data_IF_601787819055
#
_entry.id   IF_601787819055
#
_cell.length_a   1.000
_cell.length_b   1.000
_cell.length_c   1.000
_cell.angle_alpha   90.00
_cell.angle_beta   90.00
_cell.angle_gamma   90.00
#
_symmetry.space_group_name_H-M   'P 1'
#
loop_
_entity.id
_entity.type
_entity.pdbx_description
1 polymer ?
#
# COMPACT_ATOMS: atom_id res chain seq x y z
N UNK A 1 2.07 -0.21 22.22
CA UNK A 1 1.48 -1.69 22.01
C UNK A 1 2.01 -2.32 23.30
N UNK A 2 0.86 -3.15 23.54
CA UNK A 2 0.68 -3.78 24.98
C UNK A 2 0.98 -5.62 24.78
N UNK A 3 1.94 -5.68 25.29
CA UNK A 3 2.24 -7.19 25.25
C UNK A 3 1.90 -7.93 26.48
N UNK A 4 1.29 -9.57 25.62
CA UNK A 4 0.24 -10.03 27.18
C UNK A 4 0.66 -11.83 26.67
N UNK A 5 0.51 -12.30 27.72
CA UNK A 5 0.07 -13.98 27.43
C UNK A 5 -1.04 -14.51 27.87
N UNK A 6 -1.27 -15.03 26.79
CA UNK A 6 -3.03 -15.86 27.14
C UNK A 6 -2.84 -17.17 27.33
N UNK A 7 -3.03 -17.84 27.81
CA UNK A 7 -2.54 -19.20 28.12
C UNK A 7 -1.85 -19.81 27.72
N UNK A 8 -0.32 -19.42 28.24
CA UNK A 8 0.96 -19.68 27.82
C UNK A 8 1.17 -19.10 26.62
N UNK A 9 0.67 -18.55 25.78
CA UNK A 9 0.97 -18.06 24.32
C UNK A 9 1.26 -16.50 24.08
N UNK A 10 2.33 -16.22 23.63
CA UNK A 10 2.29 -14.36 23.64
C UNK A 10 1.24 -13.90 22.28
N UNK A 11 0.49 -13.17 23.02
CA UNK A 11 -0.42 -12.01 22.44
C UNK A 11 -0.10 -10.88 22.63
N UNK A 12 -0.78 -9.95 21.42
CA UNK A 12 0.00 -8.57 21.59
C UNK A 12 -1.88 -7.61 21.32
N UNK A 13 -1.83 -6.81 21.88
CA UNK A 13 -3.48 -6.08 22.01
C UNK A 13 -2.99 -4.80 21.53
N UNK A 14 -3.83 -4.56 20.21
CA UNK A 14 -3.63 -3.48 19.06
C UNK A 14 -5.41 -2.92 19.00
N UNK A 15 -4.74 -1.80 18.35
CA UNK A 15 -6.38 -1.13 18.07
C UNK A 15 -7.43 -2.07 17.10
N UNK A 16 -8.43 -2.40 17.45
CA UNK A 16 -9.59 -2.95 16.60
C UNK A 16 -9.50 -1.88 15.58
N UNK A 17 -8.78 -2.53 13.63
CA UNK A 17 -9.24 -1.50 12.53
C UNK A 17 -10.38 -2.33 11.84
N UNK A 18 -11.21 -1.25 11.73
CA UNK A 18 -12.57 -1.40 10.81
C UNK A 18 -12.30 -1.11 9.66
N UNK A 19 -12.21 -1.30 8.38
CA UNK A 19 -12.09 -0.76 6.95
C UNK A 19 -11.87 -1.68 5.93
N UNK A 20 -11.50 -1.96 4.80
CA UNK A 20 -11.62 -2.72 3.92
C UNK A 20 -9.43 -2.72 3.33
N UNK A 21 -9.29 -4.26 3.42
CA UNK A 21 -7.48 -4.44 2.98
C UNK A 21 -7.84 -3.93 1.33
N UNK A 22 -6.72 -3.75 0.73
CA UNK A 22 -5.98 -3.25 -0.33
C UNK A 22 -6.64 -3.94 -1.54
N UNK A 23 -6.67 -5.35 -1.25
CA UNK A 23 -6.99 -6.81 -2.23
C UNK A 23 -8.16 -6.75 -2.72
N UNK A 24 -9.24 -5.72 -1.59
CA UNK A 24 -10.51 -5.71 -2.35
C UNK A 24 -11.18 -4.44 -2.71
N UNK A 25 -10.00 -3.40 -3.07
CA UNK A 25 -9.86 -1.75 -3.71
C UNK A 25 -10.66 -1.86 -4.80
N UNK A 26 -12.21 -1.26 -4.68
CA UNK A 26 -13.06 -1.27 -6.07
C UNK A 26 -11.95 -0.04 -7.05
N UNK A 27 -12.13 -0.09 -8.48
CA UNK A 27 -11.32 1.07 -9.25
C UNK A 27 -11.26 2.30 -8.90
N UNK A 28 -12.06 3.02 -8.05
CA UNK A 28 -11.81 4.13 -7.75
C UNK A 28 -10.77 4.56 -6.89
N UNK A 29 -10.02 3.59 -6.47
CA UNK A 29 -8.63 3.47 -5.80
C UNK A 29 -7.28 3.84 -7.20
N UNK A 30 -7.82 3.16 -8.21
CA UNK A 30 -6.51 3.62 -9.21
C UNK A 30 -6.99 4.95 -9.94
N UNK A 31 -7.91 6.29 -9.26
CA UNK A 31 -8.07 7.38 -9.92
C UNK A 31 -7.00 7.78 -9.28
N UNK A 32 -6.47 9.00 -10.17
CA UNK A 32 -4.64 9.48 -9.89
C UNK A 32 -4.50 10.05 -8.70
N UNK A 33 -5.84 10.86 -8.35
CA UNK A 33 -5.49 12.25 -7.12
C UNK A 33 -6.03 10.86 -5.86
N UNK A 34 -6.65 9.76 -6.10
CA UNK A 34 -6.93 8.60 -5.03
C UNK A 34 -5.60 7.78 -4.69
N UNK A 35 -5.10 7.81 -6.11
CA UNK A 35 -4.03 6.46 -5.64
C UNK A 35 -2.84 7.38 -5.32
N UNK A 36 -2.25 8.48 -5.52
CA UNK A 36 -1.18 9.26 -4.94
C UNK A 36 -1.85 9.70 -3.23
N UNK A 37 -3.03 9.84 -3.03
CA UNK A 37 -3.36 9.78 -1.56
C UNK A 37 -2.88 9.03 -0.55
N UNK A 38 -3.90 7.59 -1.09
CA UNK A 38 -3.63 6.31 -0.60
C UNK A 38 -2.07 6.32 -0.15
N UNK A 39 -0.98 6.49 -1.24
CA UNK A 39 0.17 6.24 -1.72
C UNK A 39 1.12 7.12 -1.03
N UNK A 40 0.77 7.92 -0.75
CA UNK A 40 1.30 9.21 0.59
C UNK A 40 1.25 8.82 1.96
N UNK A 41 0.09 8.17 1.91
CA UNK A 41 -0.01 8.28 3.41
C UNK A 41 0.45 6.64 3.70
N UNK A 42 0.34 5.33 3.33
CA UNK A 42 1.21 4.52 2.95
C UNK A 42 2.99 4.74 3.62
N UNK A 43 3.30 5.06 2.40
CA UNK A 43 4.55 5.93 2.09
C UNK A 43 4.83 6.61 3.67
N UNK A 44 4.41 7.65 4.20
CA UNK A 44 4.37 8.05 5.43
C UNK A 44 4.13 7.33 6.79
N UNK A 45 3.61 6.01 6.76
CA UNK A 45 3.39 5.39 7.60
C UNK A 45 4.90 3.88 7.45
N UNK A 46 5.89 3.81 6.47
CA UNK A 46 6.95 3.33 6.23
C UNK A 46 7.74 3.74 6.32
N UNK A 47 8.37 5.14 6.02
CA UNK A 47 8.86 6.23 6.76
C UNK A 47 8.54 6.24 8.09
N UNK A 48 7.37 6.37 9.12
CA UNK A 48 8.16 6.47 10.66
C UNK A 48 8.40 5.07 10.98
N UNK A 49 7.77 3.84 10.43
CA UNK A 49 8.65 2.86 10.85
C UNK A 49 10.09 2.44 10.45
N UNK A 50 10.85 2.96 9.28
CA UNK A 50 11.99 2.61 8.88
C UNK A 50 12.65 3.66 9.92
N UNK A 51 12.32 4.98 10.08
CA UNK A 51 13.21 6.21 11.06
C UNK A 51 13.27 5.23 12.05
N UNK A 52 12.52 4.27 12.79
CA UNK A 52 12.95 3.86 14.45
C UNK A 52 13.45 2.61 13.46
N UNK A 53 14.14 1.91 12.71
CA UNK A 53 14.76 0.92 12.66
C UNK A 53 13.50 -0.42 12.56
N UNK A 54 12.74 -0.11 11.96
CA UNK A 54 11.55 -1.40 12.18
C UNK A 54 11.10 -1.43 10.40
N UNK A 55 11.49 -2.81 9.82
CA UNK A 55 11.28 -3.17 8.72
C UNK A 55 9.99 -3.91 8.51
N UNK A 56 9.14 -3.96 7.79
CA UNK A 56 7.85 -4.78 7.85
C UNK A 56 8.26 -6.41 7.41
N UNK A 57 9.07 -6.25 5.92
CA UNK A 57 9.25 -7.37 5.66
C UNK A 57 8.45 -8.28 4.83
N UNK A 58 7.26 -8.24 5.17
CA UNK A 58 6.18 -8.87 4.23
C UNK A 58 4.91 -8.25 3.51
N UNK A 59 5.53 -7.02 2.72
CA UNK A 59 4.58 -6.22 2.47
C UNK A 59 3.61 -6.82 1.49
N UNK A 60 2.43 -6.90 1.32
CA UNK A 60 1.39 -7.04 0.54
C UNK A 60 0.25 -6.02 0.21
N UNK A 61 -0.81 -6.81 -0.72
CA UNK A 61 -2.00 -5.87 -0.29
C UNK A 61 -2.63 -5.97 0.54
N UNK A 62 -2.88 -6.83 1.31
CA UNK A 62 -3.33 -7.10 2.60
C UNK A 62 -3.08 -6.52 4.15
N UNK A 63 -1.26 -5.75 3.61
CA UNK A 63 -0.57 -4.88 4.60
C UNK A 63 -1.14 -3.67 5.26
N UNK A 64 -2.51 -3.12 4.14
CA UNK A 64 -2.29 -1.59 4.07
C UNK A 64 -4.11 -1.45 4.22
N UNK A 65 -4.94 -1.23 5.24
CA UNK A 65 -5.96 -1.31 5.43
C UNK A 65 -6.90 0.59 5.23
N UNK A 66 -7.66 0.80 4.29
CA UNK A 66 -8.40 1.80 4.44
C UNK A 66 -9.66 1.46 5.68
N UNK A 67 -9.66 2.84 6.19
CA UNK A 67 -10.56 2.91 7.43
C UNK A 67 -12.11 3.51 6.99
N UNK A 68 -13.13 3.36 6.97
CA UNK A 68 -14.16 4.04 6.59
C UNK A 68 -14.53 6.02 7.17
N UNK A 69 -12.95 6.66 7.84
CA UNK A 69 -13.03 7.91 8.00
C UNK A 69 -11.90 8.05 6.94
N UNK A 70 -11.60 7.23 5.68
CA UNK A 70 -10.47 7.99 4.86
C UNK A 70 -8.71 7.71 5.66
N UNK A 71 -9.05 7.34 6.60
CA UNK A 71 -7.10 6.90 7.08
C UNK A 71 -6.96 5.28 6.42
N UNK A 72 -6.05 5.72 5.75
CA UNK A 72 -5.13 4.05 5.59
C UNK A 72 -3.99 4.05 6.68
N UNK A 73 -4.29 2.54 6.77
CA UNK A 73 -3.03 2.31 7.93
C UNK A 73 -2.55 0.90 7.05
N UNK A 74 -1.11 1.19 7.95
CA UNK A 74 -0.21 -0.29 7.12
C UNK A 74 0.03 -0.90 8.40
N UNK A 75 -0.19 -2.17 8.06
CA UNK A 75 -0.55 -3.45 9.63
C UNK A 75 0.46 -3.89 9.38
N UNK A 76 0.99 -5.09 9.96
CA UNK A 76 1.98 -6.32 10.32
C UNK A 76 3.47 -5.88 10.58
N UNK A 77 3.95 -5.24 10.78
CA UNK A 77 5.02 -4.48 10.92
C UNK A 77 5.61 -5.66 12.17
N UNK A 78 7.13 -5.76 12.06
CA UNK A 78 7.79 -6.76 13.22
C UNK A 78 6.55 -8.02 13.62
N UNK A 79 5.94 -9.02 12.98
CA UNK A 79 5.65 -10.10 12.67
C UNK A 79 6.76 -10.98 12.28
N UNK A 80 6.90 -11.56 12.91
CA UNK A 80 8.00 -12.66 13.02
C UNK A 80 7.35 -13.89 11.84
N UNK A 81 8.45 -14.34 11.30
CA UNK A 81 8.20 -14.99 10.14
C UNK A 81 7.75 -16.66 10.06
N UNK A 82 7.60 -17.05 11.36
CA UNK A 82 6.47 -18.22 11.86
C UNK A 82 4.78 -18.09 12.09
N UNK A 83 4.93 -16.78 11.92
CA UNK A 83 3.39 -16.18 12.00
C UNK A 83 2.90 -15.96 11.00
N UNK A 84 3.67 -16.07 9.55
CA UNK A 84 2.59 -16.26 8.70
C UNK A 84 2.75 -17.60 8.13
N UNK A 85 1.63 -17.64 7.58
CA UNK A 85 1.35 -19.56 7.55
C UNK A 85 2.03 -19.72 5.96
N UNK A 86 3.11 -19.13 5.21
CA UNK A 86 3.63 -19.41 4.36
C UNK A 86 5.07 -20.66 4.83
N UNK A 87 5.23 -21.75 3.92
CA UNK A 87 5.84 -22.69 4.29
C UNK A 87 7.41 -22.75 4.93
N UNK A 88 8.25 -23.51 5.59
CA UNK A 88 9.22 -23.41 5.50
C UNK A 88 10.55 -23.32 4.38
N UNK A 89 10.99 -21.79 4.37
CA UNK A 89 11.49 -21.67 2.97
C UNK A 89 12.79 -20.67 3.81
N UNK A 90 13.78 -20.70 2.78
CA UNK A 90 14.76 -19.42 3.42
C UNK A 90 14.19 -17.74 3.80
N UNK A 91 13.95 -17.55 4.51
CA UNK A 91 13.06 -15.93 4.83
C UNK A 91 14.06 -15.16 4.13
N UNK A 92 13.36 -14.59 3.16
CA UNK A 92 13.42 -13.22 2.07
C UNK A 92 14.72 -12.69 2.74
N UNK A 93 15.05 -12.14 2.45
CA UNK A 93 16.14 -10.73 2.53
C UNK A 93 15.01 -9.72 3.14
N UNK A 94 15.19 -9.02 4.51
CA UNK A 94 14.27 -8.26 5.16
C UNK A 94 15.19 -6.93 5.31
N UNK A 95 14.93 -6.42 4.55
CA UNK A 95 16.02 -4.76 4.12
C UNK A 95 14.15 -4.00 3.90
N UNK A 96 14.94 -2.48 4.51
CA UNK A 96 14.18 -1.30 3.46
C UNK A 96 13.95 -0.88 2.57
N UNK A 97 15.17 -1.84 1.73
CA UNK A 97 15.31 -1.70 -0.28
C UNK A 97 13.89 -2.87 -0.49
N UNK A 98 13.72 -3.99 -0.06
CA UNK A 98 13.01 -4.86 -0.03
C UNK A 98 11.35 -4.62 0.42
N UNK A 99 11.71 -3.85 1.45
CA UNK A 99 9.85 -3.16 1.92
C UNK A 99 9.48 -1.77 0.32
N UNK A 100 10.44 -1.07 0.12
CA UNK A 100 10.59 -0.22 -0.99
C UNK A 100 9.64 -1.03 -2.57
N UNK A 101 10.62 -2.00 -2.65
CA UNK A 101 10.51 -2.73 -3.95
C UNK A 101 8.77 -3.63 -3.61
N UNK A 102 8.11 -4.00 -2.79
CA UNK A 102 7.40 -4.86 -2.12
C UNK A 102 6.46 -3.93 -2.30
N UNK A 103 6.57 -2.63 -1.90
CA UNK A 103 5.37 -1.10 -1.49
C UNK A 103 5.17 -0.94 -3.49
N UNK A 104 6.24 -1.10 -4.41
CA UNK A 104 5.90 -1.24 -5.68
C UNK A 104 5.32 -1.69 -6.30
N UNK A 105 4.94 -3.13 -6.15
CA UNK A 105 4.35 -3.80 -6.76
C UNK A 105 2.97 -4.31 -6.36
N UNK A 106 2.54 -3.69 -4.90
CA UNK A 106 1.13 -3.07 -4.39
C UNK A 106 0.84 -1.66 -5.23
N UNK A 107 1.30 -1.17 -4.93
CA UNK A 107 1.33 -0.04 -6.03
C UNK A 107 1.24 0.06 -7.49
N UNK A 108 1.73 -0.95 -7.94
CA UNK A 108 1.10 -1.12 -9.34
C UNK A 108 0.09 -1.70 -9.59
N UNK A 109 -0.11 -2.80 -8.79
CA UNK A 109 -1.32 -3.40 -8.45
C UNK A 109 -2.59 -2.46 -8.33
N UNK A 110 -2.37 -1.14 -7.82
CA UNK A 110 -3.63 -0.15 -7.34
C UNK A 110 -3.87 0.28 -8.49
N UNK A 111 -2.67 1.04 -9.62
CA UNK A 111 -2.93 1.51 -10.45
C UNK A 111 -3.93 0.63 -11.70
N UNK A 112 -3.63 -0.83 -11.45
CA UNK A 112 -4.35 -1.83 -12.41
C UNK A 112 -5.93 -2.02 -12.18
N UNK A 113 -6.29 -1.47 -11.03
CA UNK A 113 -7.77 -1.56 -10.07
C UNK A 113 -8.82 -1.26 -11.41
N UNK A 114 -8.42 0.16 -12.26
CA UNK A 114 -8.94 0.87 -12.94
C UNK A 114 -9.30 -0.39 -14.63
N UNK A 115 -8.50 -0.98 -14.93
CA UNK A 115 -8.26 -1.96 -15.89
C UNK A 115 -9.31 -3.03 -16.22
N UNK A 116 -9.57 -3.75 -14.38
CA UNK A 116 -10.38 -4.90 -14.31
C UNK A 116 -11.82 -4.97 -14.97
N UNK A 117 -12.33 -3.45 -15.38
CA UNK A 117 -14.06 -3.82 -16.29
C UNK A 117 -13.09 -2.45 -17.14
N UNK A 118 -13.98 -3.27 -18.30
CA UNK A 118 -13.59 -2.60 -20.02
C UNK A 118 -14.93 -1.40 -19.76
N UNK A 119 -14.64 -0.69 -19.38
CA UNK A 119 -15.46 0.46 -19.18
C UNK A 119 -14.96 2.11 -19.92
N UNK A 120 -15.49 2.46 -21.49
CA UNK A 120 -15.10 3.97 -22.22
C UNK A 120 -13.80 4.10 -21.34
N UNK A 121 -12.83 4.80 -22.38
CA UNK A 121 -11.94 5.75 -22.34
C UNK A 121 -11.52 6.29 -21.33
N UNK A 122 -10.74 5.45 -19.88
CA UNK A 122 -9.56 6.16 -19.30
C UNK A 122 -8.85 6.79 -19.69
N UNK A 123 -8.59 7.56 -18.96
CA UNK A 123 -7.23 8.71 -19.34
C UNK A 123 -6.11 7.89 -18.97
N UNK A 124 -5.32 7.98 -19.71
CA UNK A 124 -4.05 6.81 -19.52
C UNK A 124 -3.68 6.78 -17.90
N UNK A 125 -2.79 6.69 -16.88
CA UNK A 125 -2.71 6.42 -16.02
C UNK A 125 -1.34 7.86 -16.03
N UNK A 126 -1.46 8.80 -15.11
CA UNK A 126 -0.11 9.83 -15.18
C UNK A 126 1.32 9.13 -15.24
N UNK A 127 2.29 10.59 -16.32
CA UNK A 127 3.36 9.43 -16.06
C UNK A 127 4.18 9.61 -15.17
N UNK A 128 3.78 10.52 -14.33
CA UNK A 128 4.83 11.08 -12.71
C UNK A 128 4.78 9.95 -12.49
N UNK A 129 3.35 9.44 -11.91
CA UNK A 129 2.77 8.23 -11.55
C UNK A 129 3.11 6.70 -11.74
N UNK A 130 3.29 6.48 -12.88
CA UNK A 130 4.45 5.62 -13.32
C UNK A 130 6.31 5.70 -13.02
N UNK A 131 6.17 6.93 -13.07
CA UNK A 131 7.62 7.48 -12.42
C UNK A 131 8.14 6.78 -10.90
N UNK A 132 7.55 7.14 -10.00
CA UNK A 132 7.10 6.27 -8.71
C UNK A 132 7.22 5.31 -8.76
N UNK A 133 6.25 4.02 -9.66
CA UNK A 133 6.13 2.78 -9.45
C UNK A 133 7.52 2.20 -10.18
N UNK A 134 8.22 2.68 -11.39
CA UNK A 134 9.82 2.19 -12.26
C UNK A 134 10.60 2.33 -11.21
N UNK A 135 10.61 3.67 -10.20
CA UNK A 135 11.60 3.87 -9.52
C UNK A 135 11.83 2.81 -8.35
N UNK A 136 10.44 2.62 -7.39
CA UNK A 136 10.14 2.00 -6.48
C UNK A 136 11.02 -0.17 -7.06
N UNK A 137 10.29 -0.44 -8.43
CA UNK A 137 11.05 -1.60 -8.90
C UNK A 137 12.22 -1.55 -9.32
N UNK A 138 13.38 -0.59 -9.84
CA UNK A 138 14.56 -0.45 -10.20
C UNK A 138 15.71 -0.94 -8.79
N UNK A 139 16.38 -1.38 -9.60
CA UNK A 139 17.67 -2.45 -8.76
C UNK A 139 18.40 -1.56 -8.76
N UNK A 140 19.21 -2.12 -8.21
CA UNK A 140 20.22 -0.84 -7.00
C UNK A 140 21.69 -1.03 -7.79
N UNK A 141 21.89 -2.10 -8.76
CA UNK A 141 22.76 -2.63 -9.87
C UNK A 141 23.22 -1.61 -10.92
N UNK A 142 24.60 -1.53 -11.04
CA UNK A 142 24.59 -0.62 -11.87
C UNK A 142 24.32 -0.87 -13.41
N UNK A 143 23.75 -0.37 -14.52
CA UNK A 143 23.57 -0.94 -15.34
C UNK A 143 24.72 -1.12 -15.81
N UNK A 144 24.84 -2.07 -17.03
CA UNK A 144 26.54 -2.30 -17.73
C UNK A 144 26.54 -1.12 -18.38
N UNK A 145 27.99 -0.66 -18.98
CA UNK A 145 28.18 0.75 -19.10
C UNK A 145 27.79 0.99 -20.40
N UNK A 146 27.01 0.75 -21.54
CA UNK A 146 26.09 0.69 -22.51
C UNK A 146 24.50 0.60 -22.18
N UNK A 147 23.93 0.53 -20.99
CA UNK A 147 22.68 0.72 -20.54
C UNK A 147 22.47 1.52 -20.08
N UNK A 148 21.69 2.27 -20.75
CA UNK A 148 21.03 4.04 -19.76
C UNK A 148 20.33 3.37 -18.17
N UNK A 149 20.72 3.80 -17.13
CA UNK A 149 19.62 3.46 -15.93
C UNK A 149 18.60 3.91 -16.12
N UNK A 150 16.98 2.89 -16.39
CA UNK A 150 15.63 3.64 -16.64
C UNK A 150 14.93 4.48 -15.53
N UNK A 151 15.65 4.11 -14.23
CA UNK A 151 14.80 5.07 -13.24
C UNK A 151 16.15 4.63 -12.04
N UNK A 152 16.61 5.70 -11.20
CA UNK A 152 17.48 5.28 -10.00
C UNK A 152 16.37 5.17 -8.72
N UNK A 153 16.51 3.86 -7.76
CA UNK A 153 15.74 3.54 -7.17
C UNK A 153 15.84 4.86 -6.05
N UNK A 154 14.51 4.43 -5.15
CA UNK A 154 14.33 5.04 -4.23
C UNK A 154 15.48 5.01 -2.49
N UNK A 155 16.08 5.80 -2.22
CA UNK A 155 17.22 5.02 -0.86
C UNK A 155 16.63 5.21 -0.02
N UNK A 156 15.23 5.42 0.23
CA UNK A 156 14.48 5.68 2.15
C UNK A 156 12.93 5.74 1.57
N UNK A 157 12.30 5.39 2.03
CA UNK A 157 10.63 5.79 2.23
C UNK A 157 10.55 7.62 2.61
N UNK A 158 11.24 7.86 3.11
CA UNK A 158 11.63 9.61 3.10
C UNK A 158 11.52 10.65 1.74
N UNK A 159 12.54 9.83 1.13
CA UNK A 159 12.37 10.15 -0.17
C UNK A 159 11.23 10.04 -1.37
N UNK A 160 10.87 9.17 -1.15
CA UNK A 160 9.20 8.55 -1.75
C UNK A 160 8.13 9.63 -1.38
N UNK A 161 8.29 9.30 0.35
CA UNK A 161 7.51 10.44 0.20
C UNK A 161 7.38 11.77 -0.14
N UNK A 162 8.74 12.41 0.06
CA UNK A 162 8.65 13.55 -0.68
C UNK A 162 8.37 14.00 -1.91
N UNK A 163 8.90 12.86 -2.52
CA UNK A 163 8.15 12.57 -3.78
C UNK A 163 6.96 12.81 -4.51
N UNK A 164 6.10 11.61 -3.61
CA UNK A 164 4.75 11.95 -3.83
C UNK A 164 3.98 12.83 -3.05
N UNK A 165 4.54 13.26 -2.47
CA UNK A 165 3.52 14.65 -1.52
C UNK A 165 4.27 15.77 -2.85
N UNK A 166 5.10 15.83 -3.71
CA UNK A 166 5.51 17.11 -4.78
C UNK A 166 4.37 16.61 -5.86
N UNK A 167 4.37 15.28 -6.11
CA UNK A 167 3.17 15.00 -7.14
C UNK A 167 1.43 15.32 -6.86
N UNK A 168 1.62 15.25 -5.69
CA UNK A 168 -0.01 15.21 -5.17
C UNK A 168 0.04 16.76 -5.23
N UNK A 169 0.60 17.88 -5.33
CA UNK A 169 0.41 18.95 -5.45
C UNK A 169 -0.17 18.77 -6.71
N UNK A 170 0.12 18.60 -7.68
CA UNK A 170 0.41 18.71 -9.30
C UNK A 170 -0.84 17.38 -9.72
N UNK A 171 -1.50 16.82 -9.01
CA UNK A 171 -2.33 15.90 -9.36
C UNK A 171 -3.57 15.97 -8.91
N UNK A 172 -4.66 16.42 -9.85
CA UNK A 172 -5.95 16.46 -9.58
C UNK A 172 -6.11 15.51 -8.56
N UNK A 173 -6.96 16.07 -7.46
CA UNK A 173 -7.56 15.54 -6.53
C UNK A 173 -9.46 15.37 -7.52
N UNK A 174 -9.86 14.33 -7.03
CA UNK A 174 -11.38 14.25 -7.20
C UNK A 174 -12.21 13.75 -5.76
N UNK A 175 -13.11 14.86 -5.77
CA UNK A 175 -13.81 14.35 -4.59
C UNK A 175 -15.23 12.75 -4.53
N UNK A 176 -15.61 13.32 -6.15
CA UNK A 176 -16.52 11.89 -6.44
C UNK A 176 -16.08 10.47 -5.92
N UNK A 177 -14.30 10.60 -6.76
CA UNK A 177 -13.56 9.16 -6.90
C UNK A 177 -13.41 8.68 -5.33
N UNK A 178 -13.11 9.54 -4.50
CA UNK A 178 -13.06 9.25 -3.21
C UNK A 178 -14.29 8.95 -2.11
N UNK A 179 -15.35 9.59 -2.40
CA UNK A 179 -16.15 9.12 -1.48
C UNK A 179 -16.56 8.30 -1.73
N UNK A 180 -16.85 8.21 -3.61
CA UNK A 180 -16.96 6.30 -3.61
C UNK A 180 -16.23 5.59 -3.30
N UNK A 181 -15.24 5.67 -3.19
CA UNK A 181 -14.15 4.80 -2.65
C UNK A 181 -14.28 4.60 -1.10
N UNK A 182 -14.35 5.53 0.00
CA UNK A 182 -14.98 5.40 1.09
C UNK A 182 -16.11 4.93 1.39
N UNK A 183 -17.40 4.91 0.62
CA UNK A 183 -18.87 4.49 0.72
C UNK A 183 -18.29 3.25 0.49
N UNK A 184 -17.46 2.67 -0.79
CA UNK A 184 -17.47 1.84 -0.37
C UNK A 184 -16.90 0.29 0.06
N UNK A 185 -15.79 1.36 0.67
CA UNK A 185 -14.92 0.69 2.40
C UNK A 185 -15.89 0.41 3.23
N UNK A 186 -16.66 1.20 3.26
CA UNK A 186 -17.98 1.16 4.59
C UNK A 186 -19.07 0.18 4.37
N UNK A 187 -19.59 0.34 2.94
CA UNK A 187 -20.61 -1.00 2.67
C UNK A 187 -19.89 -2.57 2.68
N UNK A 188 -18.81 -2.56 2.70
CA UNK A 188 -17.87 -3.64 2.26
C UNK A 188 -16.69 -4.33 3.53
N UNK A 189 -16.70 -3.69 4.71
CA UNK A 189 -15.81 -3.75 5.51
C UNK A 189 -16.53 -5.07 6.31
N UNK A 190 -15.47 -5.41 6.98
CA UNK A 190 -15.94 -6.69 7.97
C UNK A 190 -17.06 -7.08 8.69
N UNK A 191 -16.95 -5.66 9.96
CA UNK A 191 -17.97 -5.38 10.36
C UNK A 191 -18.85 -4.57 10.33
N UNK A 192 -19.24 -4.63 8.88
CA UNK A 192 -20.61 -3.32 8.89
C UNK A 192 -21.27 -3.86 9.33
N UNK A 193 -22.76 -3.26 9.55
CA UNK A 193 -23.82 -3.55 10.22
C UNK A 193 -24.42 -4.68 9.26
N UNK A 194 -24.94 -5.83 9.75
CA UNK A 194 -25.36 -7.09 8.56
C UNK A 194 -26.37 -6.44 8.33
N UNK A 195 -27.07 -5.20 7.68
CA UNK A 195 -28.21 -4.66 7.58
C UNK A 195 -28.19 -4.32 6.45
N UNK A 196 -27.39 -4.20 5.64
CA UNK A 196 -27.30 -3.61 4.21
C UNK A 196 -26.25 -4.42 2.97
N UNK A 197 -25.81 -5.84 3.31
CA UNK A 197 -25.51 -6.79 1.89
C UNK A 197 -27.30 -7.20 1.37
N UNK A 198 -27.75 -5.97 0.65
CA UNK A 198 -28.59 -6.47 -0.08
C UNK A 198 -28.13 -7.75 -0.92
N UNK A 199 -28.65 -9.11 -0.90
CA UNK A 199 -28.85 -9.55 -2.32
C UNK A 199 -29.56 -8.90 -3.56
N UNK A 200 -28.79 -9.48 -4.47
CA UNK A 200 -28.95 -8.20 -5.48
C UNK A 200 -27.89 -9.19 -6.71
#
# INVERSE_FOLDING_TARGET
>A
VEVLEINGRPAVLQEWLTGLFSADWPAFAAHPGCWVRLATMAAGGLDAAHRVGLVHGRLTSDSFLLTTDGVLKVTGFGEPPWLAAAGVGVAPEVSFAADLRAFGQVLFGWSQLAGKKRVAKSKAFPEALWGVIRRLEAEAEPPMADTVASAQPYQSAAELLADLQRIARETPFSDDAWERLLKHVADNAPDAPAGLRKAG
#
